data_IF_968158380804
#
_entry.id   IF_968158380804
#
_cell.length_a   1.000
_cell.length_b   1.000
_cell.length_c   1.000
_cell.angle_alpha   90.00
_cell.angle_beta   90.00
_cell.angle_gamma   90.00
#
_symmetry.space_group_name_H-M   'P 1'
#
loop_
_entity.id
_entity.type
_entity.pdbx_description
1 polymer ?
#
# COMPACT_ATOMS: atom_id res chain seq x y z
N UNK A 1 -10.80 -1.12 -10.58
CA UNK A 1 -9.70 0.04 -9.87
C UNK A 1 -9.09 -1.00 -9.52
N UNK A 2 -7.57 -0.65 -10.27
CA UNK A 2 -6.57 -1.16 -10.55
C UNK A 2 -5.85 -1.44 -9.45
N UNK A 3 -5.41 -0.10 -8.60
CA UNK A 3 -4.79 0.36 -7.16
C UNK A 3 -5.93 0.48 -6.00
N UNK A 4 -6.27 -0.19 -5.83
CA UNK A 4 -6.73 -0.64 -4.64
C UNK A 4 -6.23 -0.78 -3.30
N UNK A 5 -6.36 -0.14 -2.01
CA UNK A 5 -5.94 0.17 -0.94
C UNK A 5 -5.15 -2.10 -0.84
N UNK A 6 -4.92 -1.68 -0.47
CA UNK A 6 -3.69 -3.11 0.13
C UNK A 6 -3.88 -3.31 1.43
N UNK A 7 -3.87 -4.43 2.23
CA UNK A 7 -3.84 -4.71 4.33
C UNK A 7 -3.22 -5.80 3.85
N UNK A 8 -1.92 -5.75 4.55
CA UNK A 8 -1.22 -6.88 5.01
C UNK A 8 -1.60 -7.58 5.69
N UNK A 9 -2.74 -7.37 6.96
CA UNK A 9 -3.24 -8.11 8.03
C UNK A 9 -4.77 -8.41 7.04
N UNK A 10 -5.08 -8.50 6.15
CA UNK A 10 -5.86 -9.57 5.35
C UNK A 10 -5.47 -10.46 5.00
N UNK A 11 -6.24 -12.18 5.31
CA UNK A 11 -5.51 -13.54 4.99
C UNK A 11 -4.87 -12.97 3.55
N UNK A 12 -5.58 -12.74 2.70
CA UNK A 12 -5.01 -12.82 1.34
C UNK A 12 -5.31 -11.51 0.93
N UNK A 13 -4.58 -10.56 0.05
CA UNK A 13 -4.32 -9.47 -0.16
C UNK A 13 -4.23 -9.50 -1.97
N UNK A 14 -5.43 -8.95 -1.83
CA UNK A 14 -5.96 -8.66 -3.21
C UNK A 14 -4.95 -7.61 -4.48
N UNK A 15 -4.63 -8.01 -5.27
CA UNK A 15 -3.54 -6.91 -6.26
C UNK A 15 -3.77 -7.20 -7.79
N UNK A 16 -4.34 -6.08 -8.38
CA UNK A 16 -4.78 -6.33 -9.98
C UNK A 16 -5.77 -7.38 -10.23
N UNK A 17 -6.46 -8.27 -9.29
CA UNK A 17 -7.50 -9.30 -9.39
C UNK A 17 -6.96 -10.71 -8.99
N UNK A 18 -5.46 -10.98 -8.86
CA UNK A 18 -5.14 -11.66 -8.38
C UNK A 18 -4.90 -11.98 -6.91
N UNK A 19 -5.47 -12.97 -5.51
CA UNK A 19 -5.50 -12.99 -4.66
C UNK A 19 -3.91 -13.86 -4.07
N UNK A 20 -3.09 -12.74 -3.17
CA UNK A 20 -1.63 -14.05 -2.55
C UNK A 20 -1.84 -13.55 -1.54
N UNK A 21 -1.31 -14.63 -1.05
CA UNK A 21 -1.37 -15.08 0.89
C UNK A 21 -0.80 -14.17 1.40
N UNK A 22 -1.13 -13.16 2.56
CA UNK A 22 -0.18 -12.32 3.38
C UNK A 22 0.58 -13.11 3.71
N UNK A 23 1.88 -12.44 4.50
CA UNK A 23 3.43 -12.91 4.76
C UNK A 23 2.65 -13.15 6.32
N UNK A 24 1.95 -12.19 6.58
CA UNK A 24 1.99 -12.70 7.93
C UNK A 24 0.33 -13.48 8.13
N UNK A 25 -0.46 -13.83 7.67
CA UNK A 25 -1.41 -14.82 7.90
C UNK A 25 -1.24 -16.06 8.20
N UNK A 26 -2.18 -17.12 8.59
CA UNK A 26 -1.93 -18.63 9.04
C UNK A 26 -1.42 -19.08 8.09
N UNK A 27 -1.90 -18.59 6.59
CA UNK A 27 -1.60 -19.58 5.20
C UNK A 27 -0.03 -19.04 5.27
N UNK A 28 0.44 -18.04 5.34
CA UNK A 28 1.90 -17.46 4.89
C UNK A 28 2.61 -18.26 5.76
N UNK A 29 2.40 -18.85 6.54
CA UNK A 29 3.50 -19.50 7.71
C UNK A 29 3.80 -20.50 6.85
N UNK A 30 2.95 -21.41 6.44
CA UNK A 30 3.28 -22.37 5.35
C UNK A 30 3.81 -22.06 3.68
N UNK A 31 3.17 -21.19 3.47
CA UNK A 31 3.48 -20.38 1.71
C UNK A 31 5.13 -19.63 1.79
N UNK A 32 5.52 -18.92 2.63
CA UNK A 32 6.71 -18.86 2.55
C UNK A 32 7.73 -19.07 3.77
N UNK A 33 8.57 -18.84 3.57
CA UNK A 33 10.41 -19.08 4.11
C UNK A 33 10.61 -17.23 4.53
N UNK A 34 11.08 -17.50 5.55
CA UNK A 34 11.81 -16.51 6.64
C UNK A 34 13.08 -16.32 7.14
N UNK A 35 13.65 -15.38 6.56
CA UNK A 35 15.16 -15.38 7.38
C UNK A 35 15.45 -13.97 7.98
N UNK A 36 15.11 -14.31 9.65
CA UNK A 36 16.41 -13.54 10.03
C UNK A 36 17.53 -12.46 10.00
N UNK A 37 17.06 -11.43 9.43
CA UNK A 37 18.15 -10.64 8.76
C UNK A 37 19.19 -10.27 9.78
N UNK A 38 18.65 -8.87 10.79
CA UNK A 38 19.60 -8.19 11.57
C UNK A 38 18.21 -7.62 12.33
N UNK A 39 18.71 -7.18 13.42
CA UNK A 39 18.09 -6.06 14.44
C UNK A 39 18.19 -4.70 13.96
N UNK A 40 17.26 -3.89 13.51
CA UNK A 40 17.55 -2.39 13.37
C UNK A 40 16.60 -1.45 13.97
N UNK A 41 16.38 0.11 13.72
CA UNK A 41 15.40 0.71 13.94
C UNK A 41 14.78 1.07 12.87
N UNK A 42 13.27 1.04 12.80
CA UNK A 42 12.14 1.71 12.02
C UNK A 42 11.59 3.26 12.88
N UNK A 43 12.32 4.14 12.12
CA UNK A 43 12.30 5.23 12.86
C UNK A 43 12.49 5.19 14.46
N UNK A 44 12.20 5.45 15.66
CA UNK A 44 12.29 5.60 17.10
C UNK A 44 12.32 4.21 17.36
N UNK A 45 11.75 3.09 16.51
CA UNK A 45 11.27 1.75 17.04
C UNK A 45 12.21 0.57 17.12
N UNK A 46 13.05 0.25 17.78
CA UNK A 46 14.08 -1.35 17.47
C UNK A 46 13.04 -2.18 17.05
N UNK A 47 13.46 -2.61 15.97
CA UNK A 47 12.68 -4.00 15.14
C UNK A 47 13.59 -4.92 14.16
N UNK A 48 12.92 -6.58 14.96
CA UNK A 48 13.59 -7.34 14.10
C UNK A 48 13.57 -7.24 12.48
N UNK A 49 14.53 -7.59 11.79
CA UNK A 49 14.00 -7.56 10.50
C UNK A 49 14.21 -8.56 9.70
N UNK A 50 13.20 -9.14 8.89
CA UNK A 50 12.81 -10.79 8.78
C UNK A 50 13.16 -10.38 6.75
N UNK A 51 13.63 -10.93 6.09
CA UNK A 51 12.82 -11.09 4.85
C UNK A 51 12.06 -12.38 4.96
N UNK A 52 11.44 -12.39 3.78
CA UNK A 52 10.78 -13.58 3.27
C UNK A 52 10.41 -13.84 1.46
N UNK A 53 10.26 -14.89 1.21
CA UNK A 53 9.91 -15.72 -0.15
C UNK A 53 9.50 -16.74 -0.27
N UNK A 54 8.60 -17.04 -1.60
CA UNK A 54 7.70 -18.21 -1.27
C UNK A 54 8.41 -19.01 -1.33
N UNK A 55 8.24 -20.08 -0.60
CA UNK A 55 8.31 -22.28 -0.01
C UNK A 55 9.40 -22.65 -1.90
N UNK A 56 8.45 -22.53 -2.50
CA UNK A 56 8.73 -22.89 -4.06
C UNK A 56 8.67 -21.55 -4.60
N UNK A 57 9.50 -21.22 -5.71
CA UNK A 57 10.06 -20.01 -6.35
C UNK A 57 9.21 -20.01 -7.71
N UNK A 58 8.51 -21.19 -7.84
CA UNK A 58 7.63 -21.25 -8.95
C UNK A 58 6.32 -20.97 -8.42
N UNK A 59 5.85 -20.61 -7.45
CA UNK A 59 4.60 -19.85 -6.91
C UNK A 59 4.53 -18.68 -6.71
N UNK A 60 2.76 -18.17 -7.09
CA UNK A 60 2.67 -16.56 -7.13
C UNK A 60 2.59 -16.04 -6.10
N UNK A 61 3.84 -15.47 -5.19
CA UNK A 61 3.78 -15.08 -4.07
C UNK A 61 4.53 -13.48 -3.88
N UNK A 62 4.53 -12.83 -2.73
CA UNK A 62 5.41 -11.91 -2.59
C UNK A 62 6.48 -12.31 -2.38
N UNK A 63 7.90 -11.73 -2.61
CA UNK A 63 8.74 -11.34 -1.91
C UNK A 63 8.81 -10.14 -0.76
N UNK A 64 9.88 -9.95 -0.12
CA UNK A 64 9.83 -8.78 0.70
C UNK A 64 10.24 -8.58 2.03
N UNK A 65 10.04 -7.63 2.70
CA UNK A 65 10.89 -7.66 4.23
C UNK A 65 9.67 -7.28 5.23
N UNK A 66 10.11 -7.95 6.45
CA UNK A 66 8.81 -7.31 7.92
C UNK A 66 9.99 -6.72 8.99
N UNK A 67 9.24 -5.89 9.39
CA UNK A 67 9.92 -5.21 10.66
C UNK A 67 9.01 -5.54 11.74
N UNK A 68 8.99 -5.77 12.70
CA UNK A 68 8.42 -6.65 13.81
C UNK A 68 9.18 -5.81 15.07
N UNK A 69 8.20 -5.32 15.91
CA UNK A 69 9.27 -4.79 16.86
C UNK A 69 9.64 -5.85 17.95
N UNK A 70 10.83 -4.72 18.47
CA UNK A 70 11.77 -5.72 19.31
C UNK A 70 11.24 -5.56 20.54
N UNK A 71 10.06 -5.65 21.06
CA UNK A 71 9.38 -6.15 22.27
C UNK A 71 8.43 -6.92 22.47
N UNK A 72 7.80 -6.82 23.67
CA UNK A 72 6.60 -8.28 24.15
C UNK A 72 5.54 -8.19 22.80
N UNK A 73 5.29 -6.97 22.53
CA UNK A 73 4.13 -7.36 21.36
C UNK A 73 4.21 -7.78 20.32
N UNK A 74 5.58 -7.93 19.22
CA UNK A 74 5.97 -8.44 18.33
C UNK A 74 5.06 -7.95 17.23
N UNK A 75 4.17 -7.13 17.37
CA UNK A 75 3.39 -6.23 16.57
C UNK A 75 4.30 -5.80 14.82
N UNK A 76 4.05 -5.81 13.28
CA UNK A 76 4.02 -5.73 12.53
C UNK A 76 4.60 -3.76 12.50
N UNK A 77 5.66 -3.53 12.75
CA UNK A 77 5.66 -1.60 12.29
C UNK A 77 5.68 -1.27 10.63
N UNK A 78 6.32 -2.40 10.00
CA UNK A 78 6.53 -2.04 8.10
C UNK A 78 6.69 -3.24 7.91
N UNK A 79 6.28 -3.15 6.43
CA UNK A 79 6.51 -4.66 5.44
C UNK A 79 6.56 -3.29 4.32
N UNK A 80 7.67 -4.17 3.75
CA UNK A 80 7.75 -3.83 1.94
C UNK A 80 7.32 -5.25 1.43
N UNK A 81 6.22 -5.37 0.42
CA UNK A 81 5.78 -6.14 -0.29
C UNK A 81 6.50 -6.03 -1.77
N UNK A 82 6.75 -7.04 -2.19
CA UNK A 82 7.21 -6.73 -3.83
C UNK A 82 6.74 -7.84 -4.41
N UNK A 83 6.55 -7.56 -5.98
CA UNK A 83 5.94 -8.67 -6.65
C UNK A 83 7.13 -8.68 -7.87
N UNK A 84 7.12 -10.06 -8.13
CA UNK A 84 8.17 -11.09 -8.64
C UNK A 84 8.20 -10.28 -10.21
N UNK A 85 9.27 -10.21 -10.73
CA UNK A 85 9.11 -9.59 -12.18
C UNK A 85 8.44 -10.90 -13.33
N UNK A 86 8.22 -12.36 -12.83
CA UNK A 86 7.84 -13.10 -13.54
C UNK A 86 6.20 -13.40 -13.45
N UNK A 87 5.47 -12.22 -13.04
CA UNK A 87 4.07 -12.25 -12.78
C UNK A 87 3.72 -11.97 -14.13
N UNK A 88 2.79 -12.60 -14.80
CA UNK A 88 2.19 -12.19 -16.31
C UNK A 88 0.97 -11.54 -15.44
N UNK A 89 1.56 -10.69 -14.83
CA UNK A 89 0.31 -9.22 -14.62
C UNK A 89 0.33 -8.46 -15.19
N UNK A 90 -0.66 -8.30 -16.52
CA UNK A 90 -0.41 -7.99 -17.76
C UNK A 90 -0.01 -6.08 -17.74
N UNK A 91 1.36 -5.87 -18.19
CA UNK A 91 2.07 -4.52 -18.39
C UNK A 91 2.83 -4.26 -17.06
N UNK A 92 2.65 -5.38 -16.03
CA UNK A 92 3.29 -4.69 -14.53
C UNK A 92 5.01 -5.19 -14.68
N UNK A 93 5.84 -4.44 -14.85
CA UNK A 93 6.97 -4.88 -14.69
C UNK A 93 7.73 -5.13 -13.00
N UNK A 94 7.59 -4.26 -11.98
CA UNK A 94 7.69 -4.40 -11.09
C UNK A 94 6.67 -3.91 -10.48
N UNK A 95 6.65 -3.97 -8.97
CA UNK A 95 5.82 -3.82 -7.94
C UNK A 95 6.19 -3.70 -6.84
N UNK A 96 5.89 -2.82 -5.73
CA UNK A 96 6.49 -2.39 -4.61
C UNK A 96 5.36 -1.80 -3.47
N UNK A 97 5.46 -2.03 -2.54
CA UNK A 97 4.57 -1.61 -1.53
C UNK A 97 4.68 -1.71 0.05
N UNK A 98 5.06 -0.54 0.25
CA UNK A 98 5.52 -0.16 1.72
C UNK A 98 4.41 -0.06 2.75
N UNK A 99 4.12 -0.84 3.76
CA UNK A 99 2.82 -0.07 4.63
C UNK A 99 3.59 0.04 5.91
N UNK A 100 3.22 0.98 6.55
CA UNK A 100 4.14 1.32 8.00
C UNK A 100 2.75 1.30 9.02
N UNK A 101 2.84 1.01 10.22
CA UNK A 101 1.67 1.34 11.51
C UNK A 101 2.22 1.34 12.55
N UNK A 102 1.49 2.03 13.48
CA UNK A 102 1.99 2.94 15.08
C UNK A 102 0.82 3.25 15.62
N UNK A 103 0.96 2.82 16.84
CA UNK A 103 0.02 3.19 17.94
C UNK A 103 -0.65 4.92 17.65
N UNK A 104 -1.84 5.12 18.00
CA UNK A 104 -2.59 5.78 18.61
C UNK A 104 -2.27 6.77 19.64
N UNK A 105 -2.42 7.89 19.90
CA UNK A 105 -2.50 8.58 21.01
C UNK A 105 -3.56 7.08 22.05
N UNK A 106 -4.34 6.98 22.06
CA UNK A 106 -5.47 6.59 22.52
C UNK A 106 -4.68 4.77 22.38
N UNK A 107 -3.85 4.34 21.80
CA UNK A 107 -3.29 2.85 22.13
C UNK A 107 -3.81 1.74 21.15
N UNK A 108 -4.68 2.14 20.48
CA UNK A 108 -4.96 1.31 19.21
C UNK A 108 -3.27 1.28 18.24
N UNK A 109 -3.50 0.30 17.64
CA UNK A 109 -2.37 -0.01 16.33
C UNK A 109 -3.43 0.04 15.13
N UNK A 110 -2.70 0.66 14.27
CA UNK A 110 -3.27 0.88 12.79
C UNK A 110 -2.07 1.13 12.12
N UNK A 111 -2.79 0.92 10.89
CA UNK A 111 -1.90 1.55 9.59
C UNK A 111 -1.59 2.71 8.88
N UNK A 112 -0.93 3.28 9.13
CA UNK A 112 -0.34 5.12 8.95
C UNK A 112 -0.30 5.39 8.01
N UNK A 113 -0.14 4.84 6.94
CA UNK A 113 0.86 5.06 5.60
C UNK A 113 0.85 3.83 4.59
N UNK A 114 0.33 4.03 3.17
CA UNK A 114 0.38 2.66 2.68
C UNK A 114 0.83 3.68 0.93
N UNK A 115 2.45 3.26 0.73
CA UNK A 115 3.18 3.89 -0.91
C UNK A 115 3.20 2.77 -1.43
N UNK A 116 2.87 2.78 -2.95
CA UNK A 116 2.93 2.08 -4.19
C UNK A 116 3.81 2.52 -4.59
N UNK A 117 4.51 1.56 -5.40
CA UNK A 117 5.49 2.38 -6.36
C UNK A 117 5.15 1.17 -7.69
N UNK A 118 4.93 1.38 -8.85
CA UNK A 118 4.33 0.10 -9.92
C UNK A 118 4.83 0.88 -10.78
N UNK A 119 6.07 0.06 -11.67
CA UNK A 119 6.41 0.07 -13.11
C UNK A 119 5.38 -0.26 -14.09
N UNK A 120 5.10 -0.01 -15.16
CA UNK A 120 4.73 -0.13 -15.81
C UNK A 120 4.83 -0.02 -17.40
N UNK A 121 4.78 -1.02 -18.13
CA UNK A 121 5.56 -1.25 -19.79
C UNK A 121 4.04 -1.25 -20.65
N UNK A 122 3.78 -1.16 -20.98
CA UNK A 122 2.82 -0.57 -22.11
C UNK A 122 3.14 -0.12 -23.76
N UNK A 123 2.55 -0.49 -24.80
CA UNK A 123 2.42 0.25 -25.95
C UNK A 123 4.18 0.81 -26.35
N UNK A 124 5.27 -0.07 -25.81
CA UNK A 124 6.54 0.39 -25.80
C UNK A 124 7.05 1.56 -25.38
N UNK A 125 6.32 1.82 -23.93
CA UNK A 125 6.68 3.12 -23.12
C UNK A 125 6.52 2.36 -21.89
N UNK A 126 8.11 2.90 -21.12
CA UNK A 126 7.53 2.67 -19.47
C UNK A 126 7.18 4.01 -18.71
N UNK A 127 6.11 3.61 -18.00
CA UNK A 127 5.66 4.40 -16.98
C UNK A 127 5.47 3.73 -15.50
N UNK A 128 6.01 4.88 -14.48
CA UNK A 128 6.09 4.99 -13.30
C UNK A 128 4.91 5.17 -12.90
N UNK A 129 4.24 4.54 -11.42
CA UNK A 129 2.67 5.12 -11.02
C UNK A 129 3.46 4.93 -9.59
N UNK A 130 3.51 6.11 -8.65
CA UNK A 130 3.27 5.80 -7.26
C UNK A 130 2.01 6.80 -6.85
N UNK A 131 1.75 5.70 -5.84
CA UNK A 131 0.34 5.95 -4.68
C UNK A 131 1.14 6.31 -3.36
N UNK A 132 0.89 7.45 -2.75
CA UNK A 132 0.94 7.52 -1.85
C UNK A 132 -0.18 8.00 -0.94
N UNK A 133 0.01 6.96 0.25
CA UNK A 133 -1.93 7.07 1.06
C UNK A 133 -1.41 7.13 2.72
N UNK A 134 -1.93 8.22 3.20
CA UNK A 134 -1.58 8.67 4.75
C UNK A 134 -2.62 8.36 5.52
N UNK A 135 -3.69 8.01 6.44
CA UNK A 135 -4.27 7.74 7.06
C UNK A 135 -4.14 8.36 8.14
N UNK A 136 -5.04 9.25 8.67
CA UNK A 136 -5.44 9.87 9.96
C UNK A 136 -6.76 10.30 10.52
N UNK A 137 -7.53 10.55 11.29
CA UNK A 137 -8.74 10.97 11.83
C UNK A 137 -9.06 9.46 12.39
N UNK A 138 -8.73 8.55 12.64
CA UNK A 138 -8.88 7.64 12.99
C UNK A 138 -10.65 7.34 14.14
N UNK A 139 -11.33 7.16 13.74
CA UNK A 139 -12.83 7.03 14.24
C UNK A 139 -13.16 4.92 14.61
N UNK A 140 -13.18 4.97 15.36
CA UNK A 140 -13.72 3.28 16.10
C UNK A 140 -15.36 3.38 16.62
N UNK A 141 -16.16 4.34 16.18
CA UNK A 141 -17.41 4.23 16.62
C UNK A 141 -17.98 2.96 15.48
N UNK A 142 -18.77 2.06 16.34
CA UNK A 142 -19.63 1.51 15.46
C UNK A 142 -20.30 1.90 14.27
N UNK A 143 -19.86 1.44 13.23
CA UNK A 143 -20.54 1.84 11.88
C UNK A 143 -21.48 0.90 11.60
N UNK A 144 -22.65 1.32 11.31
CA UNK A 144 -23.99 0.73 10.48
C UNK A 144 -23.49 -0.28 9.22
N UNK A 145 -23.33 -1.47 9.35
CA UNK A 145 -23.29 -2.28 8.40
C UNK A 145 -23.67 -1.75 6.96
N UNK A 146 -25.13 -1.24 7.16
CA UNK A 146 -25.69 -1.06 5.77
C UNK A 146 -25.29 0.15 4.99
N UNK A 147 -24.25 0.95 5.75
CA UNK A 147 -22.97 2.26 4.98
C UNK A 147 -22.57 1.19 4.00
N UNK A 148 -21.77 0.11 4.22
CA UNK A 148 -20.77 -0.52 3.33
C UNK A 148 -21.46 -1.63 2.72
N UNK A 149 -22.90 -1.84 2.78
CA UNK A 149 -23.20 -3.03 2.09
C UNK A 149 -23.57 -2.81 0.69
N UNK A 150 -23.65 -1.77 0.03
CA UNK A 150 -23.91 -1.01 -1.46
C UNK A 150 -22.77 -0.96 -1.69
N UNK A 151 -21.55 -0.27 -1.27
CA UNK A 151 -19.86 -0.07 -1.81
C UNK A 151 -19.36 -0.42 -1.45
N UNK A 152 -19.02 -1.56 -0.94
CA UNK A 152 -17.69 -2.10 -0.42
C UNK A 152 -17.09 -1.55 0.75
N UNK A 153 -16.06 -1.66 0.89
CA UNK A 153 -15.04 -1.62 2.48
C UNK A 153 -14.66 0.00 2.11
N UNK A 154 -14.81 0.63 1.26
CA UNK A 154 -14.25 2.25 1.30
C UNK A 154 -15.49 3.06 0.14
N UNK A 155 -15.54 3.99 1.06
CA UNK A 155 -16.74 5.18 0.85
C UNK A 155 -16.34 5.97 0.24
N UNK A 156 -15.79 6.69 -0.90
CA UNK A 156 -14.95 7.86 -1.51
C UNK A 156 -15.96 9.11 -1.43
N UNK A 157 -15.73 10.22 -0.98
CA UNK A 157 -16.42 11.77 -1.01
C UNK A 157 -16.80 11.84 -2.16
N UNK A 158 -17.76 12.08 -2.84
CA UNK A 158 -18.40 12.72 -3.96
C UNK A 158 -17.65 13.66 -4.73
N UNK A 159 -17.24 14.14 -3.67
CA UNK A 159 -16.51 15.82 -3.94
C UNK A 159 -14.81 15.63 -4.08
N UNK A 160 -14.49 14.62 -3.31
CA UNK A 160 -13.17 14.24 -3.50
C UNK A 160 -12.33 14.76 -4.35
N UNK A 161 -12.45 14.41 -5.33
CA UNK A 161 -12.07 15.05 -6.53
C UNK A 161 -12.08 16.33 -7.46
N UNK A 162 -13.33 16.95 -6.23
CA UNK A 162 -13.52 19.09 -7.15
C UNK A 162 -12.79 19.83 -5.79
N UNK A 163 -11.78 19.23 -4.93
CA UNK A 163 -11.34 20.34 -4.05
C UNK A 163 -10.40 21.25 -4.86
N UNK A 164 -10.46 22.10 -4.36
CA UNK A 164 -9.40 23.55 -4.59
C UNK A 164 -7.96 23.14 -3.91
N UNK A 165 -7.01 23.85 -4.77
CA UNK A 165 -5.16 23.99 -4.28
C UNK A 165 -5.13 24.52 -2.79
N UNK A 166 -6.00 25.01 -2.32
CA UNK A 166 -6.32 25.54 -0.51
C UNK A 166 -7.03 24.50 0.09
N UNK A 167 -7.38 23.77 -0.24
CA UNK A 167 -7.65 22.78 0.40
C UNK A 167 -6.73 21.51 0.31
N UNK A 168 -5.92 21.34 -0.98
CA UNK A 168 -4.78 20.37 -1.11
C UNK A 168 -4.07 20.85 -0.55
N UNK A 169 -3.47 22.11 0.02
CA UNK A 169 -2.10 22.67 0.45
C UNK A 169 -2.57 22.37 2.19
N UNK A 170 -3.63 22.49 2.48
CA UNK A 170 -3.52 22.10 4.00
C UNK A 170 -3.91 20.81 4.19
N UNK A 171 -4.02 20.26 3.61
CA UNK A 171 -4.24 18.68 3.91
C UNK A 171 -3.32 17.57 3.28
N UNK A 172 -2.56 18.05 2.63
CA UNK A 172 -1.53 17.22 1.82
C UNK A 172 -0.48 16.94 2.80
N UNK A 173 -0.49 15.39 2.96
CA UNK A 173 0.92 15.05 4.05
C UNK A 173 2.41 15.53 3.91
N UNK A 174 2.49 15.48 2.09
CA UNK A 174 3.55 15.58 1.61
C UNK A 174 3.99 16.70 0.85
N UNK A 175 4.69 17.61 0.86
CA UNK A 175 5.33 18.55 -0.45
C UNK A 175 4.88 17.69 -1.93
N UNK A 176 4.66 18.32 -3.11
CA UNK A 176 4.53 17.77 -4.41
C UNK A 176 6.33 18.08 -5.05
N UNK A 177 6.67 17.14 -5.39
CA UNK A 177 7.84 17.46 -6.10
C UNK A 177 7.43 18.52 -7.44
N UNK A 178 8.84 18.88 -7.98
CA UNK A 178 8.09 19.92 -8.88
C UNK A 178 8.10 19.11 -10.23
N UNK A 179 8.36 17.52 -10.29
CA UNK A 179 7.42 16.77 -11.07
C UNK A 179 6.37 16.77 -10.76
N UNK A 180 5.74 15.93 -9.96
CA UNK A 180 4.65 15.92 -9.68
C UNK A 180 3.44 17.03 -9.58
N UNK A 181 4.00 18.64 -9.61
CA UNK A 181 3.08 19.48 -9.81
C UNK A 181 3.06 19.83 -11.22
N UNK A 182 4.16 19.45 -11.81
CA UNK A 182 3.86 19.69 -13.30
C UNK A 182 2.85 18.59 -14.01
N UNK A 183 2.79 17.37 -13.40
CA UNK A 183 2.04 16.45 -14.06
C UNK A 183 0.36 16.82 -13.45
N UNK A 184 0.33 17.50 -12.59
CA UNK A 184 -1.41 17.84 -12.26
C UNK A 184 -1.27 18.52 -13.25
N UNK A 185 -0.93 19.78 -13.72
CA UNK A 185 -1.41 20.31 -15.05
C UNK A 185 -1.29 19.71 -16.08
N UNK A 186 -0.82 19.01 -16.90
CA UNK A 186 -0.69 17.99 -17.47
C UNK A 186 -2.16 16.97 -17.70
N UNK A 187 -2.34 16.48 -16.75
CA UNK A 187 -3.43 15.79 -16.76
C UNK A 187 -4.94 16.75 -16.59
N UNK A 188 -4.90 17.85 -15.90
CA UNK A 188 -5.65 19.07 -16.35
C UNK A 188 -6.10 19.53 -17.64
N UNK A 189 -4.67 19.20 -18.54
CA UNK A 189 -5.07 19.98 -19.75
C UNK A 189 -5.60 19.07 -20.68
N UNK A 190 -5.16 17.29 -20.51
CA UNK A 190 -5.69 15.97 -20.55
C UNK A 190 -7.37 16.12 -20.81
N UNK A 191 -7.85 16.31 -19.75
CA UNK A 191 -8.77 15.78 -19.19
C UNK A 191 -10.00 17.49 -19.56
N UNK A 192 -9.25 18.08 -20.26
CA UNK A 192 -9.77 19.38 -21.15
C UNK A 192 -9.88 19.42 -22.41
N UNK A 193 -9.26 18.35 -22.96
CA UNK A 193 -9.16 17.86 -24.54
C UNK A 193 -10.56 17.11 -24.90
N UNK A 194 -10.98 17.68 -25.28
CA UNK A 194 -12.88 16.88 -26.05
C UNK A 194 -12.31 15.49 -26.82
N UNK A 195 -12.63 14.88 -26.01
CA UNK A 195 -12.49 13.27 -26.45
C UNK A 195 -11.48 12.21 -26.08
N UNK A 196 -11.17 12.22 -24.67
CA UNK A 196 -10.49 11.50 -24.01
C UNK A 196 -11.76 11.28 -22.82
#
# INVERSE_FOLDING_TARGET
DVFQNVNVYEDRVRLLQYPFDSPISDNGIGFYRYYIMDTTYVEKDKCFQLSFVPNNPQDFGFTGTLYILADSTYRLKQCVLNLPKKTDVNFVETMSIKQQFGALPTGEWVQLSDDMLCELNFFGGRFMVRRATHNSDYNFLDTNERVFKKKGKEIKDANAMMRNDEFWNRYRATELTKSESNMGGFVTKLANIKGF
#
